data_IF_183017875484
#
_entry.id   IF_183017875484
#
_cell.length_a   1.000
_cell.length_b   1.000
_cell.length_c   1.000
_cell.angle_alpha   90.00
_cell.angle_beta   90.00
_cell.angle_gamma   90.00
#
_symmetry.space_group_name_H-M   'P 1'
#
loop_
_entity.id
_entity.type
_entity.pdbx_description
1 polymer ?
#
# COMPACT_ATOMS: atom_id res chain seq x y z
N UNK A 1 5.40 -7.13 14.20
CA UNK A 1 6.68 -8.17 14.47
C UNK A 1 7.90 -6.68 14.90
N UNK A 2 7.52 -6.68 16.37
CA UNK A 2 8.47 -5.52 16.90
C UNK A 2 10.13 -6.15 17.51
N UNK A 3 11.03 -5.63 17.61
CA UNK A 3 12.48 -6.30 17.71
C UNK A 3 13.12 -4.95 18.48
N UNK A 4 13.22 -5.24 19.85
CA UNK A 4 13.75 -4.08 20.34
C UNK A 4 14.94 -4.56 21.20
N UNK A 5 16.41 -3.50 21.26
CA UNK A 5 17.63 -3.80 22.02
C UNK A 5 17.43 -2.76 22.87
N UNK A 6 18.33 -3.69 24.41
CA UNK A 6 18.23 -2.91 25.43
C UNK A 6 16.52 -2.08 25.52
N UNK A 7 15.66 -2.65 25.35
CA UNK A 7 14.45 -2.00 25.57
C UNK A 7 13.68 -3.11 26.22
N UNK A 8 12.58 -2.96 26.76
CA UNK A 8 11.39 -4.42 27.14
C UNK A 8 10.85 -4.11 26.05
N UNK A 9 10.02 -5.58 25.91
CA UNK A 9 8.71 -5.49 25.08
C UNK A 9 8.02 -4.65 24.43
N UNK A 10 7.25 -3.96 25.55
CA UNK A 10 6.38 -2.87 25.79
C UNK A 10 7.29 -1.55 25.07
N UNK A 11 8.65 -1.76 24.29
CA UNK A 11 8.87 -0.32 23.73
C UNK A 11 8.70 -0.11 22.44
N UNK A 12 7.36 0.54 22.50
CA UNK A 12 6.64 1.11 21.32
C UNK A 12 6.15 2.71 21.49
N UNK A 13 5.79 3.14 20.49
CA UNK A 13 5.68 4.77 20.17
C UNK A 13 4.43 4.76 19.32
N UNK A 14 4.10 6.04 19.15
CA UNK A 14 2.97 6.54 18.28
C UNK A 14 3.39 6.87 16.86
N UNK A 15 4.75 6.58 16.71
CA UNK A 15 5.43 6.91 15.34
C UNK A 15 5.65 6.18 14.05
N UNK A 16 5.86 4.97 14.98
CA UNK A 16 5.62 3.69 15.13
C UNK A 16 4.50 2.92 14.31
N UNK A 17 4.71 1.83 13.16
CA UNK A 17 3.30 0.92 12.97
C UNK A 17 3.59 -0.17 14.17
N UNK A 18 2.46 0.09 15.01
CA UNK A 18 1.99 -1.09 15.84
C UNK A 18 1.36 -2.39 15.58
N UNK A 19 2.01 -3.65 15.65
CA UNK A 19 1.47 -4.68 15.57
C UNK A 19 2.46 -6.48 15.24
N UNK A 20 1.62 -7.12 15.54
CA UNK A 20 2.65 -8.09 15.30
C UNK A 20 2.37 -9.55 14.27
N UNK A 21 3.13 -10.33 14.21
CA UNK A 21 3.12 -11.85 12.87
C UNK A 21 2.48 -12.67 13.39
N UNK A 22 2.26 -14.04 12.30
CA UNK A 22 1.91 -15.26 12.93
C UNK A 22 0.74 -15.08 13.41
N UNK A 23 -0.18 -15.58 14.96
CA UNK A 23 -1.22 -15.89 15.38
C UNK A 23 -1.23 -14.19 15.57
N UNK A 24 -0.93 -13.49 16.11
CA UNK A 24 -1.17 -11.68 16.05
C UNK A 24 -1.67 -11.36 15.55
N UNK A 25 -1.53 -12.16 13.84
CA UNK A 25 -3.05 -12.01 13.01
C UNK A 25 -2.24 -10.47 11.77
N UNK A 26 -0.91 -10.43 12.11
CA UNK A 26 -0.90 -9.50 10.83
C UNK A 26 -0.75 -8.19 10.60
N UNK A 27 -1.96 -7.66 11.58
CA UNK A 27 -1.84 -6.57 11.00
C UNK A 27 -1.35 -5.05 11.52
N UNK A 28 -1.44 -3.62 11.41
CA UNK A 28 -0.29 -2.55 11.72
C UNK A 28 -1.25 -1.38 12.06
N UNK A 29 -1.20 -0.63 12.68
CA UNK A 29 -1.78 0.58 13.52
C UNK A 29 -0.98 1.61 14.20
N UNK A 30 -1.28 2.61 14.65
CA UNK A 30 -1.05 4.07 14.88
C UNK A 30 -0.39 4.78 13.70
N UNK A 31 1.54 4.67 13.86
CA UNK A 31 1.74 5.29 13.27
C UNK A 31 2.63 4.40 11.71
N UNK A 32 3.70 5.59 11.27
CA UNK A 32 4.32 5.21 9.26
C UNK A 32 2.89 4.88 8.89
N UNK A 33 2.73 4.08 7.86
CA UNK A 33 2.07 4.35 6.65
C UNK A 33 0.73 3.26 6.91
N UNK A 34 0.35 2.81 8.29
CA UNK A 34 -0.66 2.40 8.84
C UNK A 34 -2.07 2.90 8.43
N UNK A 35 -2.45 3.81 8.23
CA UNK A 35 -2.96 4.61 7.34
C UNK A 35 -3.86 3.96 6.15
N UNK A 36 -2.75 3.60 5.30
CA UNK A 36 -3.32 2.86 3.86
C UNK A 36 -4.18 1.92 4.14
N UNK A 37 -4.41 1.08 5.67
CA UNK A 37 -4.99 -0.01 5.52
C UNK A 37 -6.49 0.76 5.43
N UNK A 38 -6.67 1.84 5.98
CA UNK A 38 -8.15 2.72 6.14
C UNK A 38 -8.52 3.08 4.75
N UNK A 39 -7.62 3.06 3.59
CA UNK A 39 -7.60 3.81 2.64
C UNK A 39 -7.61 2.40 1.08
N UNK A 40 -8.06 2.79 0.40
CA UNK A 40 -8.55 2.60 -1.28
C UNK A 40 -7.53 2.73 -1.58
N UNK A 41 -6.40 2.26 -2.08
CA UNK A 41 -5.48 2.16 -3.58
C UNK A 41 -6.43 2.21 -4.93
N UNK A 42 -5.68 3.45 -5.84
CA UNK A 42 -6.48 3.04 -7.44
C UNK A 42 -5.00 3.22 -8.40
N UNK A 43 -5.09 2.64 -9.31
CA UNK A 43 -3.74 3.09 -10.02
C UNK A 43 -4.66 3.33 -11.56
N UNK A 44 -4.39 4.62 -11.75
CA UNK A 44 -5.11 6.04 -12.88
C UNK A 44 -3.93 5.80 -14.25
N UNK A 45 -4.35 5.94 -15.18
CA UNK A 45 -3.62 6.21 -16.74
C UNK A 45 -4.72 6.88 -17.27
N UNK A 46 -3.90 8.14 -17.39
CA UNK A 46 -4.59 9.15 -18.48
C UNK A 46 -3.68 9.40 -19.60
N UNK A 47 -4.89 9.65 -20.54
CA UNK A 47 -3.98 9.69 -21.86
C UNK A 47 -4.36 10.59 -22.83
N UNK A 48 -3.88 11.67 -22.71
CA UNK A 48 -4.17 13.36 -23.31
C UNK A 48 -3.97 13.28 -25.16
N UNK A 49 -3.28 11.95 -25.36
CA UNK A 49 -3.37 12.08 -27.27
C UNK A 49 -4.75 11.37 -27.67
N UNK A 50 -4.55 11.87 -29.00
CA UNK A 50 -5.19 11.63 -29.92
C UNK A 50 -5.26 10.15 -30.48
N UNK A 51 -4.54 9.50 -29.73
CA UNK A 51 -4.04 8.06 -30.54
C UNK A 51 -3.92 6.96 -29.66
N UNK A 52 -5.34 5.91 -29.59
CA UNK A 52 -5.08 4.66 -29.10
C UNK A 52 -4.45 3.41 -29.59
N UNK A 53 -3.52 2.97 -29.02
CA UNK A 53 -2.62 1.71 -29.92
C UNK A 53 -4.01 0.84 -30.21
N UNK A 54 -4.13 0.67 -32.01
CA UNK A 54 -4.85 -0.35 -32.55
C UNK A 54 -4.65 -1.62 -32.10
N UNK A 55 -5.60 -2.34 -31.55
CA UNK A 55 -5.42 -4.00 -31.68
C UNK A 55 -4.96 -4.63 -33.08
N UNK A 56 -3.74 -5.12 -33.07
CA UNK A 56 -3.32 -5.89 -34.17
C UNK A 56 -3.23 -5.07 -35.72
N UNK A 57 -3.10 -3.53 -35.24
CA UNK A 57 -3.17 -2.64 -36.63
C UNK A 57 -4.45 -2.72 -37.27
N UNK A 58 -5.29 -2.77 -36.99
CA UNK A 58 -6.68 -2.54 -37.58
C UNK A 58 -7.33 -1.71 -37.41
N UNK A 59 -7.37 -0.59 -38.47
CA UNK A 59 -7.93 0.51 -38.84
C UNK A 59 -9.65 0.51 -38.87
N UNK A 60 -10.15 0.85 -37.86
CA UNK A 60 -11.84 1.08 -37.63
C UNK A 60 -11.93 2.34 -38.90
N UNK A 61 -12.32 2.12 -39.85
CA UNK A 61 -12.86 2.74 -40.74
C UNK A 61 -14.26 3.45 -40.31
N UNK A 62 -15.11 4.85 -40.71
CA UNK A 62 -16.70 4.89 -40.60
C UNK A 62 -16.89 4.64 -41.79
#
# INVERSE_FOLDING_TARGET
GIANVNIGPSGAEIGGAFGGEKETGGGRESGSDSWKAYMRRTTNTFNYSHSLPLAQGIKFEV
#
